data_IF_555917219135
#
_entry.id   IF_555917219135
#
_cell.length_a   1.000
_cell.length_b   1.000
_cell.length_c   1.000
_cell.angle_alpha   90.00
_cell.angle_beta   90.00
_cell.angle_gamma   90.00
#
_symmetry.space_group_name_H-M   'P 1'
#
loop_
_entity.id
_entity.type
_entity.pdbx_description
1 polymer ?
#
# COMPACT_ATOMS: atom_id res chain seq x y z
N UNK A 1 4.59 11.26 -17.50
CA UNK A 1 5.68 11.05 -16.31
C UNK A 1 4.97 11.46 -14.64
N UNK A 2 4.18 10.44 -14.18
CA UNK A 2 3.75 10.78 -12.30
C UNK A 2 5.02 10.95 -11.46
N UNK A 3 4.93 11.81 -11.02
CA UNK A 3 6.35 11.95 -10.10
C UNK A 3 6.10 10.94 -9.15
N UNK A 4 6.85 10.91 -7.82
CA UNK A 4 7.23 9.89 -6.68
C UNK A 4 5.93 9.73 -5.71
N UNK A 5 5.62 8.73 -5.52
CA UNK A 5 4.32 8.42 -4.43
C UNK A 5 4.74 9.12 -2.96
N UNK A 6 3.42 9.98 -2.65
CA UNK A 6 3.87 10.31 -1.67
C UNK A 6 4.20 9.66 -0.28
N UNK A 7 5.18 10.09 0.22
CA UNK A 7 5.59 9.47 1.89
C UNK A 7 4.76 8.61 2.17
N UNK A 8 3.07 9.29 2.35
CA UNK A 8 2.03 8.88 3.27
C UNK A 8 1.77 7.90 2.62
N UNK A 9 1.50 7.21 1.64
CA UNK A 9 1.56 6.00 0.92
C UNK A 9 2.35 5.03 1.82
N UNK A 10 3.36 4.60 1.64
CA UNK A 10 4.44 3.85 2.27
C UNK A 10 4.21 3.90 4.03
N UNK A 11 4.13 5.30 4.88
CA UNK A 11 3.97 5.22 5.71
C UNK A 11 2.02 4.38 6.16
N UNK A 12 1.23 4.71 5.38
CA UNK A 12 0.20 3.68 5.43
C UNK A 12 -0.01 2.43 5.32
N UNK A 13 1.36 1.77 4.20
CA UNK A 13 1.30 0.02 4.22
C UNK A 13 2.44 -0.19 5.40
N UNK A 14 3.21 0.65 5.60
CA UNK A 14 3.68 -0.04 7.34
C UNK A 14 2.66 0.16 8.49
N UNK A 15 1.63 0.58 8.42
CA UNK A 15 0.86 0.80 9.22
C UNK A 15 0.45 -0.32 9.98
N UNK A 16 -0.51 -1.32 7.90
CA UNK A 16 -1.01 -2.29 8.24
C UNK A 16 0.11 -3.57 8.55
N UNK A 17 1.42 -3.70 7.74
CA UNK A 17 2.61 -4.57 8.29
C UNK A 17 2.60 -4.79 9.82
N UNK A 18 2.55 -3.64 10.57
CA UNK A 18 2.51 -3.74 11.67
C UNK A 18 1.66 -3.88 12.73
N UNK A 19 0.28 -4.14 11.99
CA UNK A 19 -0.93 -4.59 12.58
C UNK A 19 -1.04 -6.04 13.61
N UNK A 20 0.01 -7.21 13.56
CA UNK A 20 0.66 -8.03 14.46
C UNK A 20 1.34 -8.21 15.47
N UNK A 21 2.09 -6.78 15.52
CA UNK A 21 3.07 -6.42 16.25
C UNK A 21 4.16 -6.10 15.95
N UNK A 22 4.44 -6.65 14.66
CA UNK A 22 5.91 -6.86 13.85
C UNK A 22 5.98 -6.82 12.69
N UNK A 23 7.19 -6.17 12.21
CA UNK A 23 7.35 -6.32 10.58
C UNK A 23 8.21 -6.60 9.67
N UNK A 24 7.63 -7.91 9.21
CA UNK A 24 8.80 -8.73 8.36
C UNK A 24 9.59 -8.32 7.63
N UNK A 25 10.49 -9.05 7.52
CA UNK A 25 11.98 -8.69 6.42
C UNK A 25 11.33 -8.17 4.99
N UNK A 26 10.43 -9.28 4.65
CA UNK A 26 9.48 -9.71 3.30
C UNK A 26 8.92 -8.05 2.89
N UNK A 27 8.15 -8.03 3.91
CA UNK A 27 7.08 -6.45 3.91
C UNK A 27 7.80 -5.50 4.21
N UNK A 28 8.61 -5.43 4.83
CA UNK A 28 9.71 -3.82 4.98
C UNK A 28 10.43 -4.00 3.14
N UNK A 29 10.82 -5.41 2.94
CA UNK A 29 11.70 -4.63 1.39
C UNK A 29 10.87 -4.47 0.27
N UNK A 30 9.69 -5.17 0.49
CA UNK A 30 8.61 -4.70 -0.23
C UNK A 30 8.24 -3.09 -0.25
N UNK A 31 7.53 -2.45 0.87
CA UNK A 31 7.14 -1.06 0.98
C UNK A 31 8.66 -0.67 1.10
N UNK A 32 9.47 -1.20 0.41
CA UNK A 32 11.33 -0.12 -0.29
C UNK A 32 11.45 -0.10 -1.53
N UNK A 33 10.95 -1.48 -1.34
CA UNK A 33 10.90 -1.66 -3.17
C UNK A 33 9.88 -0.73 -3.79
N UNK A 34 8.81 -0.81 -3.13
CA UNK A 34 7.94 -0.14 -3.99
C UNK A 34 7.87 1.31 -3.78
N UNK A 35 8.76 2.07 -2.96
CA UNK A 35 9.31 4.00 -3.06
C UNK A 35 10.20 3.94 -4.02
N UNK A 36 11.71 3.19 -4.58
CA UNK A 36 12.54 3.07 -5.58
C UNK A 36 11.70 2.88 -6.65
N UNK A 37 10.78 2.21 -6.96
CA UNK A 37 10.20 1.58 -8.42
C UNK A 37 9.14 3.45 -8.29
N UNK A 38 8.79 3.77 -7.43
CA UNK A 38 8.32 5.03 -7.51
C UNK A 38 8.94 6.43 -7.96
N UNK A 39 10.32 6.01 -7.93
CA UNK A 39 10.98 7.06 -8.35
C UNK A 39 11.97 7.48 -7.25
N UNK A 40 11.42 7.23 -5.86
CA UNK A 40 12.05 7.56 -4.54
C UNK A 40 13.78 7.30 -4.42
N UNK A 41 14.88 8.74 -4.44
CA UNK A 41 15.74 8.59 -3.96
C UNK A 41 16.34 7.47 -3.10
N UNK A 42 17.72 7.13 -3.39
CA UNK A 42 18.54 5.82 -2.12
C UNK A 42 18.39 6.79 -0.92
N UNK A 43 18.75 8.09 -0.91
CA UNK A 43 18.44 8.91 0.62
C UNK A 43 16.89 8.88 1.41
N UNK A 44 16.10 9.00 0.22
CA UNK A 44 14.86 9.13 0.92
C UNK A 44 14.46 7.47 1.09
N UNK A 45 14.91 6.51 0.56
CA UNK A 45 14.20 5.17 0.37
C UNK A 45 14.94 4.52 1.38
N UNK A 46 16.21 5.00 2.29
CA UNK A 46 17.09 4.66 3.42
C UNK A 46 16.05 5.22 4.64
N UNK A 47 15.79 6.47 4.25
CA UNK A 47 15.18 7.21 5.46
C UNK A 47 14.04 6.57 5.85
N UNK A 48 12.73 6.28 4.57
CA UNK A 48 12.21 5.19 5.26
C UNK A 48 12.34 4.39 5.62
N UNK A 49 13.13 3.61 5.30
CA UNK A 49 13.35 2.23 5.95
C UNK A 49 14.03 2.20 7.54
N UNK A 50 14.16 3.55 8.20
CA UNK A 50 14.61 3.71 9.31
C UNK A 50 13.46 3.83 10.09
N UNK A 51 12.10 4.61 9.61
CA UNK A 51 11.02 5.13 10.20
C UNK A 51 10.16 3.74 10.26
N UNK A 52 10.15 2.94 9.14
CA UNK A 52 9.27 2.09 9.49
C UNK A 52 9.90 0.68 10.00
N UNK A 53 11.18 1.02 10.69
CA UNK A 53 11.64 -0.09 11.50
C UNK A 53 11.11 0.07 13.13
N UNK A 54 10.10 1.03 13.19
CA UNK A 54 9.60 1.08 14.65
C UNK A 54 7.91 1.39 14.07
N UNK A 55 7.03 0.52 15.16
CA UNK A 55 5.97 0.87 14.85
C UNK A 55 5.26 2.06 14.40
N UNK A 56 4.23 2.11 13.04
CA UNK A 56 4.16 3.66 12.42
C UNK A 56 1.92 3.15 13.10
N UNK A 57 1.52 4.37 13.46
CA UNK A 57 0.49 4.54 13.83
C UNK A 57 -0.35 5.12 12.75
N UNK A 58 -1.73 4.51 12.67
CA UNK A 58 -2.59 5.56 11.60
C UNK A 58 -3.01 6.93 11.77
N UNK A 59 -2.47 7.16 13.73
CA UNK A 59 -2.53 8.60 13.44
C UNK A 59 -1.63 9.54 13.38
N UNK A 60 -0.57 8.97 13.12
CA UNK A 60 0.77 9.61 12.42
C UNK A 60 0.70 10.15 10.42
N UNK A 61 -0.31 9.42 10.20
CA UNK A 61 -0.47 9.51 8.64
C UNK A 61 -1.43 11.01 8.56
N UNK A 62 -0.77 11.45 7.69
CA UNK A 62 -1.72 12.80 7.49
C UNK A 62 -2.83 12.94 6.40
N UNK A 63 -3.58 12.69 6.63
CA UNK A 63 -5.04 12.81 5.47
C UNK A 63 -4.92 13.12 3.82
N UNK A 64 -4.69 14.66 4.57
CA UNK A 64 -5.28 16.17 4.18
C UNK A 64 -3.63 16.37 2.50
N UNK A 65 -2.73 15.74 2.61
CA UNK A 65 -1.73 15.02 1.87
C UNK A 65 -2.19 13.93 0.75
N UNK A 66 -3.21 13.21 1.06
CA UNK A 66 -3.74 12.56 0.28
C UNK A 66 -5.10 12.74 -0.73
N UNK A 67 -4.87 12.57 -1.99
CA UNK A 67 -5.72 12.87 -3.23
C UNK A 67 -7.08 11.78 -2.77
N UNK A 68 -8.34 12.29 -3.29
CA UNK A 68 -9.00 10.94 -3.37
C UNK A 68 -8.58 9.43 -4.26
N UNK A 69 -7.97 10.02 -5.35
CA UNK A 69 -6.74 8.61 -6.09
C UNK A 69 -5.93 8.30 -5.08
N UNK A 70 -5.57 9.21 -4.46
CA UNK A 70 -3.81 8.56 -3.25
C UNK A 70 -4.86 7.76 -2.60
N UNK A 71 -5.76 7.93 -1.28
CA UNK A 71 -6.67 7.19 -0.50
C UNK A 71 -7.08 5.63 -1.33
N UNK A 72 -7.46 5.75 -2.21
CA UNK A 72 -7.79 4.17 -2.75
C UNK A 72 -6.52 3.42 -3.38
N UNK A 73 -5.72 3.94 -3.71
CA UNK A 73 -4.37 3.81 -4.45
C UNK A 73 -3.50 3.31 -3.00
N UNK A 74 -4.06 4.15 -2.40
CA UNK A 74 -3.25 3.51 -0.55
C UNK A 74 -3.73 1.90 -0.36
N UNK A 75 -4.82 2.01 0.25
CA UNK A 75 -6.07 0.96 0.01
C UNK A 75 -5.71 -0.27 -0.41
N UNK A 76 -5.69 0.24 -1.92
CA UNK A 76 -5.39 -1.20 -2.76
C UNK A 76 -3.83 -1.50 -2.64
N UNK A 77 -2.97 -1.06 -2.54
CA UNK A 77 -1.88 -1.46 -2.45
C UNK A 77 -2.17 -2.41 -0.52
N UNK A 78 -2.63 -2.09 -0.02
CA UNK A 78 -2.69 -2.55 1.55
C UNK A 78 -3.75 -3.82 1.02
N UNK A 79 -4.57 -4.10 0.77
CA UNK A 79 -4.88 -5.76 0.37
C UNK A 79 -4.27 -6.91 -0.54
N UNK A 80 -3.00 -5.82 -1.37
CA UNK A 80 -1.91 -6.44 -2.21
C UNK A 80 -0.62 -7.02 -1.01
N UNK A 81 -0.48 -6.01 -0.47
CA UNK A 81 0.51 -6.20 1.24
C UNK A 81 0.01 -7.32 2.00
N UNK A 82 -1.31 -7.25 2.14
CA UNK A 82 -1.78 -8.77 3.52
C UNK A 82 -2.02 -9.59 3.02
N UNK A 83 -1.84 -9.88 1.14
CA UNK A 83 -2.31 -11.54 0.94
C UNK A 83 -0.52 -11.64 -0.06
N UNK A 84 0.31 -10.80 0.26
CA UNK A 84 1.99 -11.05 0.01
C UNK A 84 2.35 -12.37 0.08
N UNK A 85 2.19 -12.90 0.94
CA UNK A 85 2.00 -14.45 1.87
C UNK A 85 1.14 -15.60 0.93
N UNK A 86 0.12 -15.16 0.61
CA UNK A 86 -1.25 -16.64 -0.22
C UNK A 86 -2.09 -16.16 0.80
N UNK A 87 -2.14 -15.56 2.20
CA UNK A 87 -3.11 -15.16 3.19
C UNK A 87 -3.87 -14.11 3.80
N UNK A 88 -5.06 -13.67 4.02
CA UNK A 88 -5.26 -12.39 5.22
C UNK A 88 -5.24 -13.24 6.16
N UNK A 89 -4.97 -12.83 7.74
CA UNK A 89 -5.44 -13.49 8.75
C UNK A 89 -6.90 -12.19 9.55
N UNK A 90 -7.01 -12.74 10.17
CA UNK A 90 -8.18 -11.64 11.12
C UNK A 90 -7.61 -9.87 11.19
N UNK A 91 -6.73 -10.25 12.16
CA UNK A 91 -6.00 -9.09 12.46
C UNK A 91 -5.42 -7.80 11.04
N UNK A 92 -4.78 -8.58 10.03
CA UNK A 92 -4.71 -7.52 8.79
C UNK A 92 -5.75 -7.40 8.08
N UNK A 93 -6.88 -7.98 8.34
CA UNK A 93 -8.50 -7.75 7.84
C UNK A 93 -8.87 -6.52 8.60
N UNK A 94 -8.61 -7.09 9.86
CA UNK A 94 -9.14 -5.77 11.02
C UNK A 94 -8.46 -4.45 10.80
N UNK A 95 -6.84 -4.42 10.16
CA UNK A 95 -6.09 -3.31 9.83
C UNK A 95 -6.65 -2.80 8.74
N UNK A 96 -6.91 -3.48 7.65
CA UNK A 96 -7.73 -2.76 5.95
C UNK A 96 -8.80 -2.41 6.46
N UNK A 97 -9.46 -2.96 7.26
CA UNK A 97 -10.74 -2.10 7.72
C UNK A 97 -10.36 -0.56 8.71
N UNK A 98 -9.73 -0.92 9.04
CA UNK A 98 -9.58 0.68 9.93
C UNK A 98 -8.69 1.76 8.93
N UNK A 99 -7.84 1.24 7.90
CA UNK A 99 -7.16 2.03 6.78
C UNK A 99 -8.39 2.83 6.36
N UNK A 100 -9.29 1.48 5.83
CA UNK A 100 -10.25 2.31 4.88
C UNK A 100 -11.40 3.01 5.21
N UNK A 101 -11.40 3.29 6.61
CA UNK A 101 -12.09 4.31 7.78
C UNK A 101 -11.35 5.04 7.70
N UNK A 102 -10.15 5.20 8.25
CA UNK A 102 -9.39 6.13 8.12
C UNK A 102 -8.98 7.02 6.78
N UNK A 103 -8.77 6.08 5.46
CA UNK A 103 -8.88 7.28 4.83
C UNK A 103 -10.35 7.43 4.11
N UNK A 104 -11.04 7.17 4.61
CA UNK A 104 -12.17 7.98 4.24
C UNK A 104 -13.03 7.37 3.02
N UNK A 105 -12.49 6.19 2.72
CA UNK A 105 -13.44 5.90 1.36
C UNK A 105 -14.19 4.78 1.54
N UNK A 106 -15.77 4.61 0.99
CA UNK A 106 -16.81 4.11 0.99
C UNK A 106 -16.70 2.69 0.70
N UNK A 107 -17.53 1.57 1.43
CA UNK A 107 -17.05 -0.03 0.73
C UNK A 107 -16.72 0.19 -0.55
N UNK A 108 -18.07 0.44 -1.36
CA UNK A 108 -18.26 0.39 -3.04
C UNK A 108 -16.72 0.72 -3.50
N UNK A 109 -15.90 1.48 -3.07
CA UNK A 109 -14.65 2.29 -3.39
C UNK A 109 -13.33 1.01 -2.93
N UNK A 110 -13.63 0.62 -1.66
CA UNK A 110 -12.85 -0.76 -0.88
C UNK A 110 -12.69 -1.92 -1.97
N UNK A 111 -13.82 -2.22 -2.59
CA UNK A 111 -14.05 -3.40 -3.47
C UNK A 111 -13.16 -2.63 -4.82
N UNK A 112 -13.84 -1.60 -4.88
CA UNK A 112 -13.04 -1.23 -6.22
C UNK A 112 -11.33 -1.48 -6.45
N UNK A 113 -11.15 -1.46 -5.12
CA UNK A 113 -9.50 -1.16 -4.90
C UNK A 113 -8.90 -2.51 -4.28
N UNK A 114 -9.54 -3.44 -3.97
CA UNK A 114 -9.07 -4.94 -3.41
C UNK A 114 -9.25 -5.40 -4.56
N UNK A 115 -10.27 -5.30 -6.17
CA UNK A 115 -10.17 -5.83 -7.15
C UNK A 115 -9.21 -5.32 -8.00
N UNK A 116 -8.85 -4.03 -8.41
CA UNK A 116 -7.72 -3.47 -9.08
C UNK A 116 -6.32 -4.39 -8.75
N UNK A 117 -6.20 -4.49 -7.32
CA UNK A 117 -5.44 -5.31 -6.66
C UNK A 117 -5.16 -6.61 -6.94
N UNK A 118 -6.24 -7.33 -6.76
CA UNK A 118 -6.19 -8.71 -7.41
C UNK A 118 -6.10 -9.21 -9.12
N UNK A 119 -6.53 -8.06 -9.84
CA UNK A 119 -6.41 -8.12 -11.30
C UNK A 119 -4.95 -7.68 -11.62
N UNK A 120 -3.81 -6.84 -10.58
CA UNK A 120 -2.82 -6.54 -11.09
C UNK A 120 -2.42 -7.95 -10.35
N UNK A 121 -2.04 -8.59 -9.33
CA UNK A 121 -1.41 -9.79 -9.24
C UNK A 121 -1.54 -10.82 -10.06
N UNK A 122 -3.16 -11.17 -10.55
CA UNK A 122 -3.59 -12.02 -11.64
C UNK A 122 -2.60 -12.08 -12.61
N UNK A 123 -1.84 -10.96 -13.29
CA UNK A 123 -1.30 -10.69 -14.26
C UNK A 123 0.25 -12.01 -13.94
N UNK A 124 0.90 -12.23 -15.54
CA UNK A 124 1.94 -12.81 -15.62
C UNK A 124 3.46 -12.81 -14.97
N UNK A 125 2.93 -11.86 -14.49
CA UNK A 125 4.32 -10.71 -13.30
C UNK A 125 3.57 -11.17 -12.00
N UNK A 126 2.32 -10.90 -12.14
CA UNK A 126 2.16 -10.25 -10.81
C UNK A 126 1.85 -11.24 -9.35
N UNK A 127 2.34 -12.71 -9.47
CA UNK A 127 2.40 -13.56 -8.63
C UNK A 127 3.48 -13.44 -7.68
N UNK A 128 4.89 -13.01 -8.15
CA UNK A 128 5.57 -12.25 -7.16
C UNK A 128 5.95 -11.41 -6.56
N UNK A 129 6.09 -11.20 -5.51
CA UNK A 129 6.19 -9.93 -4.53
C UNK A 129 7.21 -8.86 -5.26
N UNK A 130 8.64 -9.40 -6.15
CA UNK A 130 9.03 -8.27 -6.82
C UNK A 130 8.68 -8.04 -8.28
N UNK A 131 7.35 -8.27 -8.36
CA UNK A 131 6.61 -8.60 -9.94
C UNK A 131 5.75 -7.64 -9.89
N UNK A 132 5.05 -7.08 -8.52
CA UNK A 132 3.47 -6.55 -8.56
C UNK A 132 4.00 -4.82 -8.74
N UNK A 133 2.94 -4.48 -10.33
CA UNK A 133 3.36 -3.40 -10.85
C UNK A 133 2.29 -2.38 -10.32
N UNK A 134 3.27 -1.46 -9.19
CA UNK A 134 2.29 -0.56 -8.68
C UNK A 134 2.40 0.59 -9.29
N UNK A 135 2.68 0.46 -10.36
CA UNK A 135 2.48 1.81 -11.77
C UNK A 135 1.87 1.15 -12.64
N UNK A 136 1.12 0.23 -12.34
CA UNK A 136 0.09 -0.48 -13.57
C UNK A 136 -1.89 -0.20 -12.36
N UNK A 137 -0.87 -0.72 -10.99
CA UNK A 137 -2.17 -0.49 -10.07
C UNK A 137 -3.02 0.91 -9.94
N UNK A 138 -1.70 1.97 -10.43
CA UNK A 138 -2.53 3.27 -9.99
C UNK A 138 -2.93 3.66 -11.60
N UNK A 139 -2.53 3.52 -12.25
CA UNK A 139 -3.26 3.62 -13.59
C UNK A 139 -4.79 2.82 -13.81
N UNK A 140 -4.61 1.48 -13.38
CA UNK A 140 -5.81 0.72 -13.67
C UNK A 140 -6.88 1.69 -12.89
N UNK A 141 -6.63 2.25 -11.54
CA UNK A 141 -7.37 2.64 -10.88
C UNK A 141 -8.14 4.15 -11.24
N UNK A 142 -7.22 5.09 -11.74
CA UNK A 142 -7.64 6.11 -12.24
C UNK A 142 -8.35 5.91 -13.67
N UNK A 143 -8.13 4.47 -14.46
CA UNK A 143 -9.45 4.46 -15.42
C UNK A 143 -10.73 3.97 -15.24
N UNK A 144 -10.44 3.52 -13.54
CA UNK A 144 -11.98 2.95 -13.09
C UNK A 144 -12.68 4.32 -12.37
N UNK A 145 -12.19 5.22 -11.94
CA UNK A 145 -12.82 6.28 -10.89
C UNK A 145 -13.10 7.69 -11.40
N UNK A 146 -12.58 7.71 -13.62
CA UNK A 146 -13.08 8.53 -14.23
C UNK A 146 -14.97 8.21 -14.35
#
# INVERSE_FOLDING_TARGET
MHGPLNRQVFLALATIAWADGQLAPEERDGILRAARASGWSEVDVADLGRTIATPVDLSGLVLRKLSALDRVYVYAMGEWLARIDGHVDPREEAALQKLGDFLMISERVRGQGKQASLDIAALPSGTRPDKFDLMKLRALLEQRMR
#
